data_IF_368688941945
#
_entry.id   IF_368688941945
#
_cell.length_a   1.000
_cell.length_b   1.000
_cell.length_c   1.000
_cell.angle_alpha   90.00
_cell.angle_beta   90.00
_cell.angle_gamma   90.00
#
_symmetry.space_group_name_H-M   'P 1'
#
loop_
_entity.id
_entity.type
_entity.pdbx_description
1 polymer ?
#
# COMPACT_ATOMS: atom_id res chain seq x y z
N UNK A 1 -6.93 18.38 -46.60
CA UNK A 1 -7.91 17.68 -45.47
C UNK A 1 -7.33 17.21 -44.13
N UNK A 2 -7.09 18.18 -43.28
CA UNK A 2 -6.24 18.36 -41.74
C UNK A 2 -7.28 18.08 -41.41
N UNK A 3 -6.94 17.86 -39.57
CA UNK A 3 -7.02 18.20 -38.08
C UNK A 3 -8.18 17.34 -37.47
N UNK A 4 -8.78 16.32 -38.54
CA UNK A 4 -9.72 15.72 -37.41
C UNK A 4 -9.14 14.22 -36.79
N UNK A 5 -7.73 13.61 -36.96
CA UNK A 5 -7.38 12.31 -36.01
C UNK A 5 -6.68 12.87 -35.17
N UNK A 6 -6.23 14.20 -34.57
CA UNK A 6 -5.44 14.17 -33.31
C UNK A 6 -6.07 14.41 -31.66
N UNK A 7 -7.64 14.39 -32.27
CA UNK A 7 -8.25 14.60 -31.25
C UNK A 7 -8.89 13.28 -30.48
N UNK A 8 -8.97 12.32 -30.89
CA UNK A 8 -9.34 10.99 -30.60
C UNK A 8 -8.21 10.30 -29.06
N UNK A 9 -7.07 10.74 -29.76
CA UNK A 9 -6.21 10.32 -28.64
C UNK A 9 -5.78 10.46 -27.61
N UNK A 10 -6.11 11.91 -27.63
CA UNK A 10 -5.63 12.55 -26.45
C UNK A 10 -6.60 12.89 -25.24
N UNK A 11 -7.98 12.39 -25.27
CA UNK A 11 -9.20 12.50 -24.47
C UNK A 11 -9.19 10.91 -23.54
N UNK A 12 -8.33 10.09 -24.16
CA UNK A 12 -9.00 8.60 -23.38
C UNK A 12 -8.57 8.36 -22.18
N UNK A 13 -7.35 9.53 -21.49
CA UNK A 13 -7.36 8.66 -20.15
C UNK A 13 -7.71 9.98 -19.12
N UNK A 14 -9.53 9.83 -19.11
CA UNK A 14 -9.95 10.21 -17.47
C UNK A 14 -9.25 9.53 -16.28
N UNK A 15 -8.68 10.38 -15.68
CA UNK A 15 -7.88 10.25 -14.73
C UNK A 15 -8.23 9.23 -14.17
N UNK A 16 -6.66 8.06 -14.40
CA UNK A 16 -6.89 7.22 -12.87
C UNK A 16 -6.63 8.14 -11.74
N UNK A 17 -7.87 8.41 -10.80
CA UNK A 17 -7.75 8.64 -9.68
C UNK A 17 -7.13 7.33 -8.76
N UNK A 18 -5.89 7.66 -9.04
CA UNK A 18 -5.35 6.85 -7.82
C UNK A 18 -6.60 6.92 -6.52
N UNK A 19 -7.36 6.19 -6.17
CA UNK A 19 -7.70 5.92 -5.01
C UNK A 19 -6.96 5.78 -3.50
N UNK A 20 -6.42 6.96 -3.13
CA UNK A 20 -5.47 7.15 -2.18
C UNK A 20 -5.63 6.18 -1.08
N UNK A 21 -5.75 5.01 -0.83
CA UNK A 21 -5.69 3.64 -0.56
C UNK A 21 -4.61 3.12 0.07
N UNK A 22 -3.89 4.19 0.58
CA UNK A 22 -2.78 4.15 1.03
C UNK A 22 -2.29 3.19 2.57
N UNK A 23 -1.77 2.31 2.23
CA UNK A 23 -0.82 1.64 3.46
C UNK A 23 -0.02 2.95 3.48
N UNK A 24 0.27 2.76 4.89
CA UNK A 24 1.72 4.00 4.72
C UNK A 24 2.24 3.31 5.88
N UNK A 25 3.44 2.17 5.59
CA UNK A 25 4.54 1.82 6.55
C UNK A 25 5.16 2.71 6.78
N UNK A 26 5.62 3.54 7.98
CA UNK A 26 6.33 4.19 8.67
C UNK A 26 8.24 3.49 9.12
N UNK A 27 9.13 4.17 8.43
CA UNK A 27 10.18 3.32 7.86
C UNK A 27 10.40 2.20 6.90
N UNK A 28 10.64 2.40 5.47
CA UNK A 28 10.84 1.56 4.68
C UNK A 28 12.23 0.25 5.22
N UNK A 29 12.87 0.94 5.34
CA UNK A 29 14.07 -0.05 6.08
C UNK A 29 14.37 -0.09 7.00
N UNK A 30 14.22 -0.93 8.07
CA UNK A 30 14.99 -0.77 9.69
C UNK A 30 15.76 -2.36 9.22
N UNK A 31 17.17 -1.97 9.99
CA UNK A 31 18.67 -3.26 9.75
C UNK A 31 18.63 -3.11 10.95
N UNK A 32 18.57 -4.28 11.78
CA UNK A 32 19.18 -4.60 13.31
C UNK A 32 20.15 -5.62 12.97
N UNK A 33 20.71 -5.71 14.51
CA UNK A 33 21.08 -7.24 14.47
C UNK A 33 20.61 -8.47 14.83
N UNK A 34 21.24 -9.66 14.39
CA UNK A 34 20.45 -10.84 14.45
C UNK A 34 19.26 -10.84 16.06
N UNK A 35 18.56 -11.14 16.31
CA UNK A 35 17.67 -11.18 17.74
C UNK A 35 17.33 -9.83 18.54
N UNK A 36 17.81 -8.62 18.01
CA UNK A 36 17.23 -7.27 18.18
C UNK A 36 15.84 -7.44 17.68
N UNK A 37 15.14 -7.00 18.66
CA UNK A 37 13.70 -6.58 18.57
C UNK A 37 13.92 -5.11 16.98
N UNK A 38 12.50 -5.82 16.55
CA UNK A 38 11.58 -4.79 15.76
C UNK A 38 10.83 -4.49 15.82
N UNK A 39 10.60 -3.16 15.82
CA UNK A 39 9.26 -2.66 15.81
C UNK A 39 8.89 -1.67 13.80
N UNK A 40 7.71 -2.07 13.44
CA UNK A 40 7.16 -1.74 12.30
C UNK A 40 6.03 -1.27 12.65
N UNK A 41 5.75 0.06 11.94
CA UNK A 41 4.50 0.38 12.28
C UNK A 41 3.76 1.02 10.49
N UNK A 42 2.31 0.79 11.28
CA UNK A 42 1.85 0.68 9.97
C UNK A 42 0.11 1.62 10.12
N UNK A 43 -0.01 2.42 8.90
CA UNK A 43 -1.67 3.66 8.86
C UNK A 43 -2.10 3.52 8.19
N UNK A 44 -3.31 3.21 8.02
CA UNK A 44 -4.24 3.35 7.21
C UNK A 44 -5.47 4.59 6.85
N UNK A 45 -5.67 5.24 6.18
CA UNK A 45 -7.46 6.28 6.22
C UNK A 45 -8.25 5.79 5.10
N UNK A 46 -8.42 4.56 4.69
CA UNK A 46 -9.08 3.64 4.17
C UNK A 46 -10.55 3.35 5.14
N UNK A 47 -10.45 3.57 6.62
CA UNK A 47 -11.83 3.48 7.74
C UNK A 47 -11.92 1.93 7.50
N UNK A 48 -10.54 0.98 7.54
CA UNK A 48 -10.93 -0.50 7.68
C UNK A 48 -10.41 -0.79 8.77
N UNK A 49 -11.08 -1.48 9.51
CA UNK A 49 -10.87 -2.36 10.93
C UNK A 49 -9.92 -3.04 11.00
N UNK A 50 -9.71 -3.82 9.83
CA UNK A 50 -8.20 -4.74 10.01
C UNK A 50 -7.22 -4.69 9.15
N UNK A 51 -6.28 -5.22 9.44
CA UNK A 51 -4.87 -4.55 8.90
C UNK A 51 -4.43 -6.01 8.80
N UNK A 52 -3.68 -6.51 7.48
CA UNK A 52 -3.15 -7.89 7.37
C UNK A 52 -1.33 -7.43 7.35
N UNK A 53 -0.83 -8.12 7.95
CA UNK A 53 0.75 -8.14 7.97
C UNK A 53 1.36 -9.20 7.19
N UNK A 54 2.26 -9.09 6.45
CA UNK A 54 2.75 -10.38 5.36
C UNK A 54 4.68 -10.47 5.64
N UNK A 55 5.05 -11.08 5.50
CA UNK A 55 6.71 -11.76 4.92
C UNK A 55 6.51 -11.81 3.95
N UNK A 56 7.71 -11.16 3.14
CA UNK A 56 8.10 -11.58 2.07
C UNK A 56 9.54 -12.31 1.65
N UNK A 57 9.59 -13.65 2.03
CA UNK A 57 11.01 -14.04 1.41
C UNK A 57 11.50 -14.26 0.27
N UNK A 58 12.41 -14.02 -0.36
CA UNK A 58 12.75 -14.30 -1.83
C UNK A 58 12.57 -15.91 -2.07
N UNK A 59 11.56 -15.65 -3.15
CA UNK A 59 11.35 -16.91 -3.94
C UNK A 59 9.83 -17.48 -2.89
N UNK A 60 9.11 -16.89 -2.02
CA UNK A 60 8.44 -17.84 -0.83
C UNK A 60 7.16 -16.86 -1.34
N UNK A 61 6.96 -15.88 -2.19
CA UNK A 61 5.71 -15.16 -2.48
C UNK A 61 5.17 -14.84 -1.15
N UNK A 62 4.19 -14.09 -0.60
CA UNK A 62 3.67 -13.14 0.36
C UNK A 62 2.86 -14.69 1.36
N UNK A 63 3.38 -14.24 2.72
CA UNK A 63 3.46 -15.44 3.62
C UNK A 63 3.02 -14.50 4.85
N UNK A 64 0.95 -14.87 5.08
CA UNK A 64 0.27 -13.90 6.68
C UNK A 64 1.74 -14.30 7.82
N UNK A 65 1.38 -13.00 8.41
CA UNK A 65 2.18 -13.36 9.83
C UNK A 65 1.21 -12.65 10.85
N UNK A 66 0.34 -12.13 10.40
CA UNK A 66 -0.78 -11.62 11.72
C UNK A 66 -1.61 -10.69 11.12
N UNK A 67 -2.52 -10.53 11.62
CA UNK A 67 -3.91 -9.39 11.38
C UNK A 67 -4.21 -8.46 13.05
N UNK A 68 -4.23 -7.04 12.42
CA UNK A 68 -4.24 -6.19 13.36
C UNK A 68 -5.81 -5.38 13.38
N UNK A 69 -6.42 -5.30 14.68
CA UNK A 69 -7.81 -4.48 14.96
C UNK A 69 -7.90 -3.56 15.12
N UNK A 70 -8.28 -2.37 14.52
CA UNK A 70 -8.79 -0.87 15.04
C UNK A 70 -9.72 -0.98 16.53
N UNK A 71 -8.79 -0.48 17.61
CA UNK A 71 -8.69 0.02 18.72
C UNK A 71 -9.75 1.06 19.04
N UNK A 72 -10.83 1.50 18.90
CA UNK A 72 -11.54 2.64 19.06
C UNK A 72 -11.61 2.94 20.70
N UNK A 73 -10.82 3.84 20.87
CA UNK A 73 -10.77 4.86 22.37
C UNK A 73 -11.70 5.39 22.66
N UNK A 74 -12.15 5.02 24.03
CA UNK A 74 -13.52 4.96 24.75
C UNK A 74 -13.90 6.51 25.14
#
# INVERSE_FOLDING_TARGET
>A
MGIRLLCVVAFCFPGLGFMDAAVTQTERYLVKRTREKVVMECSQNMGHDSMFWYRQDPALGLQLLHFSYRVDDK
#
